data_IF_275377503917
#
_entry.id   IF_275377503917
#
_cell.length_a   1.000
_cell.length_b   1.000
_cell.length_c   1.000
_cell.angle_alpha   90.00
_cell.angle_beta   90.00
_cell.angle_gamma   90.00
#
_symmetry.space_group_name_H-M   'P 1'
#
loop_
_entity.id
_entity.type
_entity.pdbx_description
1 polymer ?
#
# COMPACT_ATOMS: atom_id res chain seq x y z
N UNK A 1 -60.50 9.32 8.94
CA UNK A 1 -59.76 8.67 10.01
C UNK A 1 -58.30 8.73 8.70
N UNK A 2 -56.99 9.35 9.51
CA UNK A 2 -55.87 9.74 8.24
C UNK A 2 -54.99 8.89 9.27
N UNK A 3 -54.12 8.08 8.85
CA UNK A 3 -53.23 7.21 9.21
C UNK A 3 -52.09 7.75 9.12
N UNK A 4 -51.73 8.25 10.06
CA UNK A 4 -50.00 8.61 9.52
C UNK A 4 -49.19 7.70 9.99
N UNK A 5 -48.51 7.56 8.48
CA UNK A 5 -47.40 6.78 8.36
C UNK A 5 -45.97 7.71 9.25
N UNK A 6 -45.75 6.78 10.09
CA UNK A 6 -44.44 7.30 10.81
C UNK A 6 -42.91 6.94 9.84
N UNK A 7 -42.35 7.84 8.95
CA UNK A 7 -41.12 7.16 8.44
C UNK A 7 -40.02 6.87 9.50
N UNK A 8 -39.77 5.84 9.94
CA UNK A 8 -38.41 5.72 10.43
C UNK A 8 -37.47 5.70 9.90
N UNK A 9 -36.69 7.22 10.90
CA UNK A 9 -35.29 7.81 10.38
C UNK A 9 -34.42 6.15 10.52
N UNK A 10 -33.58 6.52 8.95
CA UNK A 10 -32.17 5.69 8.92
C UNK A 10 -31.24 5.84 10.14
N UNK A 11 -31.14 4.95 10.65
CA UNK A 11 -29.86 5.79 12.25
C UNK A 11 -28.51 6.04 10.60
N UNK A 12 -27.98 6.86 10.82
CA UNK A 12 -26.53 6.73 10.38
C UNK A 12 -25.70 6.23 11.18
N UNK A 13 -25.05 4.89 10.71
CA UNK A 13 -24.31 4.47 11.62
C UNK A 13 -22.92 5.03 11.54
N UNK A 14 -22.87 5.32 13.07
CA UNK A 14 -21.70 6.30 13.64
C UNK A 14 -20.46 5.66 13.19
N UNK A 15 -19.10 6.32 12.47
CA UNK A 15 -17.79 6.02 11.80
C UNK A 15 -17.08 5.09 13.30
N UNK A 16 -16.94 3.80 12.47
CA UNK A 16 -16.23 2.96 13.52
C UNK A 16 -14.96 3.84 14.28
N UNK A 17 -14.77 4.72 15.37
CA UNK A 17 -13.70 4.91 16.01
C UNK A 17 -12.71 3.64 16.53
N UNK A 18 -11.76 3.59 15.89
CA UNK A 18 -10.49 2.68 16.09
C UNK A 18 -10.01 3.35 17.18
N UNK A 19 -9.18 2.39 18.01
CA UNK A 19 -8.65 2.80 19.69
C UNK A 19 -7.09 2.21 19.07
N UNK A 20 -6.22 3.68 19.26
CA UNK A 20 -5.17 3.89 19.08
C UNK A 20 -4.65 4.57 20.13
N UNK A 21 -3.26 3.05 20.80
CA UNK A 21 -2.50 2.83 22.03
C UNK A 21 -1.15 3.75 21.58
N UNK A 22 -0.89 4.81 22.26
CA UNK A 22 0.79 4.93 21.98
C UNK A 22 1.81 5.87 23.54
N UNK A 23 2.66 5.73 23.55
CA UNK A 23 3.61 6.22 24.79
C UNK A 23 3.88 7.44 23.99
N UNK A 24 3.63 8.32 25.58
CA UNK A 24 4.56 9.81 25.57
C UNK A 24 5.52 9.67 26.72
N UNK A 25 6.80 10.66 26.26
CA UNK A 25 7.62 10.49 27.23
C UNK A 25 6.87 11.65 28.42
N UNK A 26 7.17 11.39 29.52
CA UNK A 26 6.76 12.46 30.94
C UNK A 26 6.55 14.15 30.79
N UNK A 27 7.56 14.31 29.65
CA UNK A 27 7.82 15.83 29.35
C UNK A 27 6.99 16.23 28.46
N UNK A 28 6.57 15.21 27.16
CA UNK A 28 5.55 15.63 26.21
C UNK A 28 3.97 15.79 27.08
N UNK A 29 3.91 14.60 28.05
CA UNK A 29 2.61 14.13 28.83
C UNK A 29 2.20 15.55 29.50
N UNK A 30 3.35 16.23 29.98
CA UNK A 30 3.03 17.07 30.97
C UNK A 30 2.74 18.12 30.57
N UNK A 31 3.46 18.72 29.23
CA UNK A 31 3.68 19.79 28.04
C UNK A 31 1.65 19.56 27.54
N UNK A 32 1.05 18.51 27.07
CA UNK A 32 0.13 18.27 26.45
C UNK A 32 -1.58 18.12 27.35
N UNK A 33 -0.90 17.99 28.59
CA UNK A 33 -2.35 17.71 29.85
C UNK A 33 -2.40 19.46 30.31
N UNK A 34 -1.28 20.44 30.42
CA UNK A 34 -0.88 21.70 30.44
C UNK A 34 -2.13 22.45 29.62
N UNK A 35 -1.44 22.42 28.24
CA UNK A 35 -1.95 22.90 27.15
C UNK A 35 -3.67 22.62 26.84
N UNK A 36 -4.19 21.21 27.14
CA UNK A 36 -5.33 20.80 26.82
C UNK A 36 -6.39 21.80 28.47
N UNK A 37 -5.73 21.65 29.17
CA UNK A 37 -6.57 22.27 30.52
C UNK A 37 -6.57 23.94 30.15
N UNK A 38 -5.55 24.52 29.92
CA UNK A 38 -5.72 25.98 29.07
C UNK A 38 -6.46 26.32 28.09
N UNK A 39 -6.99 25.00 27.20
CA UNK A 39 -8.42 25.26 26.12
C UNK A 39 -9.25 24.70 26.46
N UNK A 40 -9.31 24.12 27.60
CA UNK A 40 -10.75 23.44 28.51
C UNK A 40 -11.08 22.66 28.14
N UNK A 41 -10.12 21.72 27.57
CA UNK A 41 -10.75 20.60 26.44
C UNK A 41 -9.92 18.67 27.61
N UNK A 42 -10.03 17.86 26.99
CA UNK A 42 -9.53 16.98 27.36
C UNK A 42 -7.81 16.39 26.93
N UNK A 43 -7.39 15.91 27.32
CA UNK A 43 -5.73 15.27 26.82
C UNK A 43 -6.11 14.69 25.18
N UNK A 44 -6.94 13.25 25.21
CA UNK A 44 -7.50 12.85 24.20
C UNK A 44 -7.91 14.11 22.87
N UNK A 45 -8.60 14.59 22.95
CA UNK A 45 -9.08 15.88 22.41
C UNK A 45 -8.37 17.06 21.83
N UNK A 46 -7.55 17.17 22.99
CA UNK A 46 -6.59 18.38 22.58
C UNK A 46 -5.20 17.53 21.75
N UNK A 47 -4.81 16.03 21.74
CA UNK A 47 -4.36 15.48 20.83
C UNK A 47 -4.50 15.04 19.63
N UNK A 48 -5.63 14.52 19.43
CA UNK A 48 -6.84 14.08 18.14
C UNK A 48 -6.75 15.69 17.23
N UNK A 49 -6.90 17.09 18.08
CA UNK A 49 -6.93 18.26 17.46
C UNK A 49 -5.54 18.82 16.70
N UNK A 50 -4.96 18.48 17.66
CA UNK A 50 -3.02 19.22 17.29
C UNK A 50 -2.68 17.82 16.35
N UNK A 51 -3.54 17.09 16.17
CA UNK A 51 -3.10 15.89 14.80
C UNK A 51 -3.77 16.09 13.62
N UNK A 52 -4.65 16.81 13.76
CA UNK A 52 -5.35 16.77 12.60
C UNK A 52 -4.86 18.39 12.10
N UNK A 53 -4.63 19.30 13.11
CA UNK A 53 -3.92 20.42 12.28
C UNK A 53 -2.28 20.53 11.74
N UNK A 54 -1.75 18.89 12.38
CA UNK A 54 -0.44 18.78 11.75
C UNK A 54 -0.80 17.83 10.33
N UNK A 55 -1.92 17.52 10.15
CA UNK A 55 -2.38 16.57 8.90
C UNK A 55 -2.53 17.57 7.77
N UNK A 56 -3.56 18.67 8.45
CA UNK A 56 -4.25 19.69 7.43
C UNK A 56 -2.78 20.70 7.03
N UNK A 57 -1.34 20.88 7.57
CA UNK A 57 -0.60 21.66 6.74
C UNK A 57 0.06 21.21 5.59
N UNK A 58 -0.10 22.53 4.42
CA UNK A 58 0.63 21.52 3.20
C UNK A 58 1.75 21.72 3.24
N UNK A 59 2.37 20.39 2.28
CA UNK A 59 3.37 19.91 2.24
C UNK A 59 4.20 19.98 0.98
N UNK A 60 5.50 21.11 1.06
CA UNK A 60 6.19 21.27 -0.61
C UNK A 60 6.22 19.96 -0.98
N UNK A 61 6.55 18.53 -0.88
CA UNK A 61 6.38 17.72 -1.87
C UNK A 61 5.64 17.08 -2.77
N UNK A 62 4.79 17.20 -2.06
CA UNK A 62 2.91 16.60 -2.67
C UNK A 62 2.41 18.17 -3.06
N UNK A 63 3.05 19.35 -3.70
CA UNK A 63 2.88 20.55 -4.16
C UNK A 63 1.78 21.65 -4.10
N UNK A 64 1.84 21.61 -2.32
CA UNK A 64 0.86 22.20 -1.79
C UNK A 64 -0.09 21.31 -1.00
N UNK A 65 -0.10 20.06 -1.41
CA UNK A 65 -1.43 19.16 -0.57
C UNK A 65 -1.16 18.92 0.74
N UNK A 66 -2.07 19.13 1.63
CA UNK A 66 -1.86 18.63 2.97
C UNK A 66 -1.76 16.64 2.66
N UNK A 67 -1.61 16.37 3.58
CA UNK A 67 -1.81 14.94 4.19
C UNK A 67 -2.80 14.29 4.33
N UNK A 68 -3.78 15.01 4.94
CA UNK A 68 -5.13 14.72 4.79
C UNK A 68 -5.50 14.60 3.74
N UNK A 69 -5.36 15.63 2.73
CA UNK A 69 -6.12 15.73 1.53
C UNK A 69 -5.36 14.46 0.59
N UNK A 70 -4.52 13.92 0.84
CA UNK A 70 -3.29 12.75 0.09
C UNK A 70 -4.52 12.14 0.65
N UNK A 71 -4.82 11.34 2.25
CA UNK A 71 -5.22 10.40 2.59
C UNK A 71 -7.02 9.76 2.28
N UNK A 72 -7.39 11.08 2.35
CA UNK A 72 -9.28 11.18 1.60
C UNK A 72 -8.88 11.05 0.17
N UNK A 73 -7.82 11.44 -1.00
CA UNK A 73 -7.79 10.44 -1.87
C UNK A 73 -8.07 9.49 -2.20
N UNK A 74 -7.04 9.01 -1.54
CA UNK A 74 -6.46 7.52 -1.34
C UNK A 74 -7.19 6.34 -0.79
N UNK A 75 -8.22 6.98 0.40
CA UNK A 75 -9.15 6.24 1.03
C UNK A 75 -10.22 5.34 -0.30
N UNK A 76 -10.55 4.03 -0.11
CA UNK A 76 -11.81 3.88 -0.61
C UNK A 76 -12.28 2.22 0.47
N UNK A 77 -13.37 2.08 0.72
CA UNK A 77 -13.54 1.00 1.24
C UNK A 77 -13.35 -0.72 0.53
N UNK A 78 -12.64 -0.27 -0.81
CA UNK A 78 -12.45 -1.09 -1.30
C UNK A 78 -10.68 -1.10 -0.87
N UNK A 79 -10.31 -2.49 -0.81
CA UNK A 79 -8.64 -2.19 -0.26
C UNK A 79 -8.26 -2.37 -1.93
N UNK A 80 -8.45 -2.85 -2.95
CA UNK A 80 -7.35 -3.00 -3.92
C UNK A 80 -8.11 -1.90 -4.78
N UNK A 81 -8.66 -0.97 -4.47
CA UNK A 81 -8.92 0.16 -4.99
C UNK A 81 -7.87 0.92 -4.41
N UNK A 82 -7.98 1.09 -3.11
CA UNK A 82 -6.96 1.98 -2.16
C UNK A 82 -5.55 1.67 -2.48
N UNK A 83 -5.36 0.51 -3.00
CA UNK A 83 -3.98 -0.30 -3.36
C UNK A 83 -3.87 0.78 -4.82
N UNK A 84 -4.68 0.49 -5.79
CA UNK A 84 -4.29 0.97 -6.99
C UNK A 84 -4.45 2.20 -7.15
N UNK A 85 -5.28 3.04 -6.55
CA UNK A 85 -4.65 4.32 -6.15
C UNK A 85 -3.07 4.76 -5.86
N UNK A 86 -2.81 4.46 -4.72
CA UNK A 86 -1.66 4.85 -4.22
C UNK A 86 -0.34 4.27 -5.73
N UNK A 87 -1.02 3.17 -6.10
CA UNK A 87 0.29 2.86 -7.27
C UNK A 87 -0.11 3.46 -8.09
N UNK A 88 -0.63 4.40 -8.52
CA UNK A 88 -0.51 5.13 -9.68
C UNK A 88 -0.18 6.94 -9.37
N UNK A 89 -0.04 7.20 -8.18
CA UNK A 89 0.18 8.23 -8.25
C UNK A 89 1.15 8.72 -6.62
N UNK A 90 0.93 7.86 -5.54
CA UNK A 90 1.30 8.11 -3.78
C UNK A 90 2.41 6.63 -4.02
N UNK A 91 3.30 6.14 -4.46
CA UNK A 91 4.18 5.09 -4.31
C UNK A 91 4.87 5.16 -2.69
N UNK A 92 5.09 6.38 -2.08
CA UNK A 92 5.40 6.78 -1.13
C UNK A 92 5.06 5.98 -0.05
N UNK A 93 3.59 6.19 -0.13
CA UNK A 93 2.65 6.36 1.17
C UNK A 93 1.89 4.61 1.03
N UNK A 94 2.74 3.80 0.07
CA UNK A 94 2.64 2.33 0.68
C UNK A 94 3.12 1.86 1.51
N UNK A 95 2.69 0.87 2.70
CA UNK A 95 3.46 0.05 3.25
C UNK A 95 4.30 -0.93 2.99
N UNK A 96 5.50 -1.40 4.07
CA UNK A 96 6.39 -2.43 3.64
C UNK A 96 5.56 -3.82 2.90
N UNK A 97 3.76 -4.08 3.34
CA UNK A 97 3.72 -5.24 2.94
C UNK A 97 2.77 -4.84 1.65
N UNK A 98 2.24 -3.65 1.07
CA UNK A 98 2.01 -3.26 -0.40
C UNK A 98 3.11 -3.16 -1.02
N UNK A 99 4.57 -2.70 -0.62
CA UNK A 99 5.30 -2.77 -2.01
C UNK A 99 5.77 -3.89 -2.08
N UNK A 100 5.91 -4.93 -0.84
CA UNK A 100 6.04 -6.24 -1.30
C UNK A 100 4.77 -6.97 -2.16
N UNK A 101 4.03 -6.80 -2.00
CA UNK A 101 2.69 -7.19 -3.12
C UNK A 101 2.72 -6.43 -4.62
N UNK A 102 2.97 -5.07 -4.63
CA UNK A 102 4.28 -4.62 -6.14
C UNK A 102 5.00 -5.12 -6.10
N UNK A 103 6.04 -5.97 -5.68
CA UNK A 103 7.03 -6.21 -6.34
C UNK A 103 6.82 -7.70 -6.65
N UNK A 104 5.73 -8.77 -5.89
CA UNK A 104 5.17 -9.38 -6.33
C UNK A 104 4.43 -9.20 -7.70
N UNK A 105 3.31 -8.60 -8.08
CA UNK A 105 2.56 -8.31 -9.33
C UNK A 105 3.58 -7.86 -10.43
N UNK A 106 4.60 -6.91 -10.08
CA UNK A 106 5.71 -6.71 -10.93
C UNK A 106 6.33 -8.13 -11.98
N UNK A 107 6.54 -8.89 -10.70
CA UNK A 107 7.27 -10.21 -10.89
C UNK A 107 6.65 -10.89 -12.10
N UNK A 108 5.10 -11.09 -12.34
CA UNK A 108 4.20 -11.79 -12.97
C UNK A 108 3.81 -10.75 -14.11
N UNK A 109 4.23 -11.22 -15.52
CA UNK A 109 3.82 -10.96 -16.95
C UNK A 109 2.49 -10.61 -17.31
N UNK A 110 1.34 -11.38 -16.69
CA UNK A 110 0.21 -11.38 -16.91
C UNK A 110 -0.73 -9.88 -16.15
N UNK A 111 0.20 -10.12 -14.87
CA UNK A 111 -0.69 -8.94 -13.76
C UNK A 111 0.12 -6.99 -14.57
N UNK A 112 1.33 -7.55 -14.65
CA UNK A 112 2.15 -6.37 -15.40
C UNK A 112 2.53 -6.65 -17.06
N UNK A 113 2.12 -6.48 -17.98
CA UNK A 113 1.92 -6.86 -19.28
C UNK A 113 3.02 -5.67 -19.79
N UNK A 114 4.11 -5.90 -20.93
CA UNK A 114 4.70 -5.05 -21.76
C UNK A 114 4.49 -3.72 -21.95
N UNK A 115 2.87 -3.18 -21.93
CA UNK A 115 2.46 -1.69 -22.14
C UNK A 115 2.33 -0.78 -20.26
N UNK A 116 2.82 -1.50 -19.22
CA UNK A 116 3.15 -0.80 -18.60
C UNK A 116 1.21 -0.75 -17.69
N UNK A 117 0.87 -1.29 -18.06
CA UNK A 117 -0.73 -1.32 -17.66
C UNK A 117 -1.09 -2.71 -16.64
N UNK A 118 -1.49 -2.15 -15.40
CA UNK A 118 -1.79 -3.33 -14.53
C UNK A 118 -3.14 -4.10 -14.79
N UNK A 119 -3.40 -5.23 -14.92
CA UNK A 119 -4.52 -6.27 -15.39
C UNK A 119 -4.89 -5.80 -13.74
N UNK A 120 -5.93 -4.76 -13.23
CA UNK A 120 -6.85 -4.92 -12.43
C UNK A 120 -7.48 -6.05 -12.31
N UNK A 121 -8.14 -6.55 -13.36
CA UNK A 121 -9.39 -7.49 -13.42
C UNK A 121 -8.42 -8.71 -12.46
N UNK A 122 -7.34 -8.86 -13.41
CA UNK A 122 -6.79 -10.35 -12.49
C UNK A 122 -5.89 -9.66 -11.22
N UNK A 123 -5.95 -8.92 -10.67
CA UNK A 123 -5.21 -8.44 -9.50
C UNK A 123 -6.38 -8.54 -8.74
N UNK A 124 -7.45 -8.41 -8.73
CA UNK A 124 -8.54 -7.90 -8.01
C UNK A 124 -8.96 -9.49 -7.78
N UNK A 125 -9.13 -10.40 -8.96
CA UNK A 125 -9.53 -11.44 -8.92
C UNK A 125 -8.69 -12.83 -7.72
N UNK A 126 -6.70 -12.11 -8.02
CA UNK A 126 -6.65 -13.18 -6.61
C UNK A 126 -5.96 -12.29 -5.78
N UNK A 127 -6.65 -11.13 -5.01
CA UNK A 127 -6.01 -10.29 -4.53
C UNK A 127 -6.05 -10.81 -2.76
N UNK A 128 -7.14 -11.69 -2.78
CA UNK A 128 -6.69 -12.35 -1.24
C UNK A 128 -5.62 -13.23 -1.43
N UNK A 129 -5.33 -13.98 -1.77
CA UNK A 129 -4.08 -14.75 -2.09
C UNK A 129 -2.60 -13.65 -2.06
N UNK A 130 -2.56 -12.91 -3.29
CA UNK A 130 -1.97 -12.18 -3.10
C UNK A 130 -1.69 -11.33 -1.85
N UNK A 131 -2.36 -10.46 -1.75
CA UNK A 131 -2.69 -9.76 -0.33
C UNK A 131 -1.74 -10.59 1.01
N UNK A 132 -2.46 -12.17 1.06
CA UNK A 132 -1.92 -12.92 2.47
C UNK A 132 -0.38 -13.22 2.06
N UNK A 133 0.02 -13.44 0.70
CA UNK A 133 1.60 -13.82 0.70
C UNK A 133 2.26 -12.41 0.38
N UNK A 134 2.25 -11.53 -0.05
CA UNK A 134 2.73 -10.08 0.21
C UNK A 134 2.60 -9.56 1.63
N UNK A 135 1.66 -10.13 2.94
CA UNK A 135 1.99 -9.84 4.46
C UNK A 135 2.73 -11.29 5.03
N UNK A 136 3.13 -12.01 4.49
CA UNK A 136 3.80 -13.23 4.82
C UNK A 136 2.70 -14.02 5.80
N UNK A 137 1.44 -13.93 5.96
CA UNK A 137 0.61 -15.14 5.94
C UNK A 137 0.15 -15.85 5.64
N UNK A 138 0.19 -16.11 4.13
CA UNK A 138 -0.16 -17.36 3.63
C UNK A 138 1.64 -17.73 2.74
N UNK A 139 2.04 -19.01 2.18
CA UNK A 139 3.27 -19.48 1.66
C UNK A 139 2.78 -19.22 -0.21
N UNK A 140 3.84 -18.84 -0.33
CA UNK A 140 4.00 -18.67 -2.19
C UNK A 140 3.23 -19.53 -2.97
N UNK A 141 3.35 -20.52 -2.57
CA UNK A 141 2.83 -21.78 -3.47
C UNK A 141 1.26 -22.02 -3.26
N UNK A 142 0.72 -21.25 -2.35
CA UNK A 142 -0.95 -21.13 -2.93
C UNK A 142 -1.18 -19.90 -4.05
N UNK A 143 0.14 -19.44 -4.68
CA UNK A 143 -0.43 -18.87 -5.69
C UNK A 143 -0.72 -19.73 -6.91
N UNK A 144 -1.48 -19.38 -7.90
CA UNK A 144 -1.47 -20.23 -9.09
C UNK A 144 -0.11 -20.29 -10.06
N UNK A 145 0.35 -20.92 -9.92
CA UNK A 145 1.74 -21.19 -10.75
C UNK A 145 1.97 -20.65 -12.25
N UNK A 146 0.54 -20.74 -12.74
CA UNK A 146 0.41 -20.63 -14.43
C UNK A 146 0.78 -18.60 -13.81
N UNK A 147 0.54 -17.99 -12.94
CA UNK A 147 0.69 -16.69 -13.06
C UNK A 147 1.80 -15.66 -12.95
N UNK A 148 3.00 -16.29 -12.56
CA UNK A 148 4.37 -16.42 -12.45
C UNK A 148 5.14 -17.14 -13.28
N UNK A 149 4.72 -18.17 -14.59
CA UNK A 149 5.24 -18.03 -16.10
C UNK A 149 6.98 -19.01 -14.91
N UNK A 150 6.92 -20.01 -14.36
CA UNK A 150 7.69 -20.53 -13.66
C UNK A 150 9.06 -19.51 -12.58
N UNK A 151 8.68 -18.34 -12.65
CA UNK A 151 9.10 -17.69 -11.64
C UNK A 151 9.27 -18.26 -10.23
N UNK A 152 10.55 -17.65 -9.54
CA UNK A 152 11.09 -17.91 -8.26
C UNK A 152 9.73 -17.15 -7.35
N UNK A 153 9.13 -17.16 -7.14
CA UNK A 153 8.21 -15.86 -6.20
C UNK A 153 8.93 -15.83 -4.48
N UNK A 154 9.58 -17.33 -4.15
CA UNK A 154 9.75 -17.05 -3.26
C UNK A 154 11.53 -16.22 -2.61
N UNK A 155 12.19 -16.42 -3.96
CA UNK A 155 13.50 -15.01 -3.76
C UNK A 155 12.76 -13.96 -4.48
N UNK A 156 11.83 -13.86 -5.23
CA UNK A 156 11.03 -12.54 -5.68
C UNK A 156 10.92 -11.72 -4.24
N UNK A 157 10.30 -12.54 -2.99
CA UNK A 157 9.61 -11.83 -2.11
C UNK A 157 10.97 -11.66 -1.18
N UNK A 158 11.55 -12.29 -1.01
CA UNK A 158 12.93 -12.04 -0.30
C UNK A 158 13.41 -10.44 -0.03
N UNK A 159 13.45 -10.10 1.25
CA UNK A 159 14.05 -8.55 1.60
C UNK A 159 15.66 -8.61 1.12
N UNK A 160 16.61 -7.47 1.08
CA UNK A 160 17.75 -7.28 0.83
C UNK A 160 18.50 -8.25 1.90
N UNK A 161 18.28 -8.10 2.70
CA UNK A 161 18.84 -8.85 4.02
C UNK A 161 18.84 -10.66 4.01
N UNK A 162 17.36 -10.99 3.72
CA UNK A 162 17.54 -12.25 3.23
C UNK A 162 18.27 -13.11 1.66
N UNK A 163 18.27 -11.84 1.19
CA UNK A 163 19.40 -12.21 -0.28
C UNK A 163 20.69 -12.01 0.32
N UNK A 164 21.25 -11.14 0.92
CA UNK A 164 22.99 -10.99 1.83
C UNK A 164 23.06 -12.11 2.53
N UNK A 165 21.75 -12.87 3.62
CA UNK A 165 22.15 -14.34 4.03
C UNK A 165 22.33 -15.45 3.38
N UNK A 166 21.55 -15.21 2.37
CA UNK A 166 21.10 -16.34 1.32
C UNK A 166 23.03 -16.46 0.42
N UNK A 167 23.37 -15.02 0.41
CA UNK A 167 24.68 -15.03 -0.73
C UNK A 167 25.88 -15.66 0.20
N UNK A 168 25.72 -15.26 1.55
CA UNK A 168 26.68 -15.49 2.22
C UNK A 168 26.67 -17.28 2.70
N UNK A 169 25.56 -18.04 2.42
CA UNK A 169 25.88 -19.20 3.11
C UNK A 169 25.61 -20.24 1.77
N UNK A 170 25.65 -19.84 1.00
CA UNK A 170 25.52 -20.49 -1.14
C UNK A 170 25.63 -19.59 -1.73
N UNK A 171 26.99 -18.50 -2.24
CA UNK A 171 26.83 -17.86 -3.27
C UNK A 171 26.49 -18.00 -4.59
N UNK A 172 26.56 -19.72 -5.17
CA UNK A 172 26.14 -20.36 -6.30
C UNK A 172 24.74 -20.12 -6.41
N UNK A 173 23.82 -20.71 -5.21
CA UNK A 173 22.56 -20.84 -5.48
C UNK A 173 21.85 -19.37 -5.62
N UNK A 174 22.73 -18.12 -4.90
CA UNK A 174 21.88 -16.91 -5.14
C UNK A 174 22.37 -16.58 -6.21
N UNK A 175 23.39 -16.78 -6.48
CA UNK A 175 23.69 -16.27 -8.07
C UNK A 175 22.65 -17.41 -9.69
N UNK A 176 22.39 -18.34 -9.40
CA UNK A 176 21.63 -18.89 -10.12
C UNK A 176 20.32 -18.47 -9.83
N UNK A 177 19.09 -18.65 -8.91
CA UNK A 177 18.11 -17.67 -8.49
C UNK A 177 18.03 -16.13 -8.44
N UNK A 178 19.32 -15.23 -8.70
CA UNK A 178 19.35 -14.35 -9.09
C UNK A 178 19.65 -13.91 -10.88
N UNK A 179 20.52 -14.68 -11.44
CA UNK A 179 20.14 -15.08 -12.96
C UNK A 179 18.93 -15.26 -13.77
N UNK A 180 18.34 -16.42 -12.94
CA UNK A 180 16.86 -17.02 -13.52
C UNK A 180 15.91 -15.94 -13.27
N UNK A 181 15.60 -15.32 -12.16
CA UNK A 181 15.13 -14.21 -11.78
C UNK A 181 15.12 -13.32 -12.61
N UNK A 182 16.24 -12.48 -13.46
CA UNK A 182 16.67 -11.40 -14.35
C UNK A 182 16.05 -11.77 -15.70
N UNK A 183 16.60 -12.98 -16.18
CA UNK A 183 16.28 -13.93 -17.12
C UNK A 183 14.39 -13.79 -17.50
N UNK A 184 14.10 -14.12 -16.42
CA UNK A 184 12.62 -14.51 -16.60
C UNK A 184 11.44 -12.70 -16.93
N UNK A 185 12.28 -12.18 -15.23
CA UNK A 185 11.99 -10.03 -15.59
C UNK A 185 12.61 -9.85 -16.61
N UNK A 186 13.31 -9.75 -17.55
CA UNK A 186 13.62 -8.63 -18.54
C UNK A 186 12.43 -9.51 -19.66
N UNK A 187 11.86 -7.62 -19.72
CA UNK A 187 11.37 -7.32 -20.36
C UNK A 187 11.56 -7.41 -21.39
N UNK A 188 11.18 -7.75 -22.88
CA UNK A 188 11.58 -7.17 -24.19
C UNK A 188 11.92 -6.48 -24.40
N UNK A 189 13.11 -5.97 -24.64
CA UNK A 189 13.29 -4.35 -25.13
C UNK A 189 11.97 -4.32 -26.33
N UNK A 190 11.44 -2.83 -25.97
CA UNK A 190 10.98 -3.06 -26.92
C UNK A 190 11.48 -2.22 -28.33
N UNK A 191 11.38 -2.89 -29.49
CA UNK A 191 12.06 -2.29 -30.82
C UNK A 191 11.75 -0.52 -30.83
N UNK A 192 12.87 -0.10 -30.42
CA UNK A 192 12.60 1.29 -31.15
C UNK A 192 11.29 1.64 -31.85
N UNK A 193 10.83 2.86 -31.55
CA UNK A 193 9.93 2.98 -32.87
C UNK A 193 10.41 4.46 -33.13
N UNK A 194 11.15 4.00 -34.10
CA UNK A 194 11.38 4.84 -34.65
C UNK A 194 10.57 5.93 -35.28
N UNK A 195 10.65 7.11 -35.00
CA UNK A 195 9.60 8.01 -34.91
C UNK A 195 10.88 8.35 -36.15
N UNK A 196 10.56 8.50 -37.44
CA UNK A 196 10.84 8.82 -38.58
C UNK A 196 10.19 10.53 -38.67
N UNK A 197 10.64 11.47 -38.76
CA UNK A 197 10.12 12.44 -38.61
C UNK A 197 9.37 12.76 -39.96
N UNK A 198 8.17 12.68 -40.61
CA UNK A 198 7.04 13.07 -41.69
C UNK A 198 7.42 14.13 -41.69
N UNK A 199 8.04 14.13 -43.28
CA UNK A 199 8.46 15.82 -43.82
C UNK A 199 6.98 16.12 -44.67
#
# INVERSE_FOLDING_TARGET
MESKKQTKAKNAEKPRTETLTFRLSRRLRSLAEVAARKKGVTLANHVETALEASLAEPIDFLRGASIAAVADELYDEDEVLCFLKRLKKYLWAMSPEQKRLLDLIHTSPLFYPAFRVYNTALITQHWPELSAVAAGTADPTLLPPELFDGIDVEFALMSEAERIALYQKDPEACARRTQDYMQRTKRPTHPRIDTQPNI
#
